data_IF_856196938902
#
_entry.id   IF_856196938902
#
_cell.length_a   1.000
_cell.length_b   1.000
_cell.length_c   1.000
_cell.angle_alpha   90.00
_cell.angle_beta   90.00
_cell.angle_gamma   90.00
#
_symmetry.space_group_name_H-M   'P 1'
#
loop_
_entity.id
_entity.type
_entity.pdbx_description
1 polymer ?
#
# COMPACT_ATOMS: atom_id res chain seq x y z
N UNK A 1 -49.94 -16.32 -36.09
CA UNK A 1 -50.11 -16.05 -37.62
C UNK A 1 -50.32 -14.46 -37.72
N UNK A 2 -49.56 -14.07 -38.77
CA UNK A 2 -50.47 -12.31 -39.38
C UNK A 2 -51.19 -11.92 -39.08
N UNK A 3 -51.05 -10.89 -38.26
CA UNK A 3 -50.89 -9.30 -38.46
C UNK A 3 -52.14 -8.32 -39.45
N UNK A 4 -52.49 -7.24 -38.90
CA UNK A 4 -52.75 -5.92 -39.90
C UNK A 4 -53.42 -4.95 -38.59
N UNK A 5 -53.02 -3.93 -39.37
CA UNK A 5 -53.46 -2.64 -38.86
C UNK A 5 -54.71 -1.89 -39.40
N UNK A 6 -55.22 -0.38 -39.26
CA UNK A 6 -54.78 0.00 -39.06
C UNK A 6 -55.68 1.73 -38.80
N UNK A 7 -54.61 2.38 -37.52
CA UNK A 7 -55.27 4.77 -37.90
C UNK A 7 -56.19 4.76 -36.80
N UNK A 8 -55.27 5.79 -36.00
CA UNK A 8 -55.35 7.05 -35.60
C UNK A 8 -56.80 7.69 -35.10
N UNK A 9 -56.48 8.22 -33.80
CA UNK A 9 -56.88 9.68 -33.34
C UNK A 9 -55.76 10.26 -32.45
N UNK A 10 -55.74 11.27 -31.58
CA UNK A 10 -55.76 12.85 -32.67
C UNK A 10 -55.13 13.70 -31.62
N UNK A 11 -53.74 14.14 -32.21
CA UNK A 11 -53.29 15.82 -31.81
C UNK A 11 -52.46 15.68 -30.43
N UNK A 12 -51.32 16.45 -30.11
CA UNK A 12 -50.71 17.74 -30.99
C UNK A 12 -49.04 18.18 -30.29
N UNK A 13 -47.91 18.03 -31.08
CA UNK A 13 -47.25 18.58 -30.53
C UNK A 13 -47.04 20.17 -30.82
N UNK A 14 -46.15 20.94 -30.10
CA UNK A 14 -46.09 22.45 -29.96
C UNK A 14 -44.18 22.61 -29.72
N UNK A 15 -43.82 23.50 -30.38
CA UNK A 15 -42.64 23.51 -31.10
C UNK A 15 -41.93 25.18 -30.03
N UNK A 16 -40.47 25.04 -30.13
CA UNK A 16 -40.02 26.38 -29.96
C UNK A 16 -39.05 26.61 -30.86
N UNK A 17 -39.10 27.30 -31.40
CA UNK A 17 -37.62 28.14 -32.25
C UNK A 17 -36.70 29.05 -31.14
N UNK A 18 -35.56 28.83 -31.41
CA UNK A 18 -34.97 29.25 -32.69
C UNK A 18 -34.96 30.64 -33.47
N UNK A 19 -33.66 31.34 -33.04
CA UNK A 19 -32.96 32.71 -34.60
C UNK A 19 -31.41 32.66 -34.13
N UNK A 20 -31.20 33.72 -35.27
CA UNK A 20 -29.66 33.93 -35.38
C UNK A 20 -29.34 35.21 -36.16
N UNK A 21 -28.36 35.67 -35.86
CA UNK A 21 -27.30 36.25 -36.93
C UNK A 21 -27.56 37.96 -36.73
N UNK A 22 -26.26 38.76 -36.55
CA UNK A 22 -26.47 39.94 -37.56
C UNK A 22 -24.83 40.14 -37.63
N UNK A 23 -24.06 41.32 -38.36
CA UNK A 23 -22.65 41.38 -38.70
C UNK A 23 -22.03 42.72 -39.13
N UNK A 24 -21.07 42.98 -39.72
CA UNK A 24 -20.55 44.29 -39.67
C UNK A 24 -19.75 45.40 -38.64
N UNK A 25 -18.62 46.16 -38.66
CA UNK A 25 -17.38 46.14 -39.55
C UNK A 25 -16.35 46.12 -38.94
N UNK A 26 -14.86 46.77 -38.93
CA UNK A 26 -14.00 47.11 -38.74
C UNK A 26 -13.50 48.80 -38.45
N UNK A 27 -12.82 49.06 -38.09
CA UNK A 27 -11.19 49.14 -38.94
C UNK A 27 -9.90 48.65 -37.72
N UNK A 28 -8.34 49.36 -38.06
CA UNK A 28 -7.12 48.58 -38.13
C UNK A 28 -6.26 49.20 -37.05
N UNK A 29 -5.04 48.69 -36.80
CA UNK A 29 -3.55 48.62 -36.21
C UNK A 29 -3.79 48.80 -34.88
N UNK A 30 -1.88 47.86 -34.76
CA UNK A 30 -1.84 48.03 -33.40
C UNK A 30 -0.78 46.65 -32.69
N UNK A 31 0.40 46.91 -33.65
CA UNK A 31 1.26 45.72 -33.26
C UNK A 31 2.38 46.29 -32.39
N UNK A 32 1.75 45.38 -30.59
CA UNK A 32 2.61 45.96 -29.64
C UNK A 32 3.47 44.60 -28.98
N UNK A 33 5.14 44.47 -29.24
CA UNK A 33 5.22 43.36 -28.19
C UNK A 33 5.69 44.05 -26.99
N UNK A 34 5.27 42.44 -26.35
CA UNK A 34 5.46 42.05 -24.81
C UNK A 34 6.61 41.18 -25.17
N UNK A 35 7.81 42.31 -24.44
CA UNK A 35 9.23 41.90 -24.50
C UNK A 35 9.35 40.89 -23.63
N UNK A 36 10.24 39.39 -24.19
CA UNK A 36 10.60 39.21 -23.06
C UNK A 36 11.93 39.80 -22.48
N UNK A 37 11.84 39.98 -21.41
CA UNK A 37 13.36 40.24 -19.89
C UNK A 37 13.51 39.09 -19.60
N UNK A 38 14.59 38.95 -19.17
CA UNK A 38 15.00 37.31 -18.29
C UNK A 38 15.08 36.27 -18.98
N UNK A 39 15.97 35.68 -20.08
CA UNK A 39 16.97 34.93 -20.46
C UNK A 39 17.49 34.76 -19.26
N UNK A 40 17.23 33.86 -18.22
CA UNK A 40 18.15 33.10 -17.17
C UNK A 40 18.33 31.89 -17.82
N UNK A 41 19.66 31.79 -17.97
CA UNK A 41 20.08 30.15 -18.00
C UNK A 41 20.29 29.73 -16.99
N UNK A 42 19.58 28.55 -17.08
CA UNK A 42 19.55 28.14 -15.54
C UNK A 42 20.82 27.13 -15.08
N UNK A 43 21.09 28.02 -14.05
CA UNK A 43 22.45 27.58 -13.30
C UNK A 43 22.25 26.12 -13.00
N UNK A 44 23.51 25.32 -13.09
CA UNK A 44 23.19 23.54 -12.67
C UNK A 44 23.17 23.62 -11.15
N UNK A 45 22.16 22.67 -10.91
CA UNK A 45 21.56 22.50 -9.54
C UNK A 45 23.16 22.28 -9.42
N UNK A 46 23.18 21.74 -7.84
CA UNK A 46 24.28 21.21 -7.07
C UNK A 46 24.09 19.78 -6.70
N UNK A 47 24.59 18.88 -7.54
CA UNK A 47 24.27 17.46 -7.35
C UNK A 47 24.20 17.16 -6.44
N UNK A 48 23.32 16.22 -5.81
CA UNK A 48 23.32 16.08 -4.21
C UNK A 48 25.08 15.03 -3.94
N UNK A 49 25.47 15.49 -2.76
CA UNK A 49 26.57 15.56 -2.92
C UNK A 49 26.72 13.85 -2.49
N UNK A 50 27.08 12.47 -3.51
CA UNK A 50 27.00 11.28 -3.48
C UNK A 50 27.41 10.95 -2.05
N UNK A 51 26.58 10.60 -1.31
CA UNK A 51 27.24 9.81 0.46
C UNK A 51 28.19 8.64 0.39
N UNK A 52 28.80 9.10 -0.21
CA UNK A 52 29.93 8.21 -0.11
C UNK A 52 30.53 7.68 1.51
N UNK A 53 29.45 6.88 1.67
CA UNK A 53 29.72 6.06 3.37
C UNK A 53 29.57 4.70 3.22
N UNK A 54 31.31 3.76 2.41
CA UNK A 54 31.11 2.93 2.62
C UNK A 54 31.96 3.02 3.81
N UNK A 55 31.49 3.15 5.03
CA UNK A 55 31.62 3.12 6.31
C UNK A 55 32.35 1.59 6.21
N UNK A 56 33.53 1.12 7.51
CA UNK A 56 33.73 -0.02 7.65
C UNK A 56 32.43 -0.71 8.38
N UNK A 57 31.91 -0.15 9.39
CA UNK A 57 30.23 -0.35 9.94
C UNK A 57 29.31 -1.28 9.58
N UNK A 58 29.12 -1.00 7.77
CA UNK A 58 28.33 -1.22 7.34
C UNK A 58 28.55 -2.21 6.24
N UNK A 59 29.51 -3.13 6.09
CA UNK A 59 30.25 -4.26 5.78
C UNK A 59 29.80 -4.99 7.13
N UNK A 60 30.59 -4.88 8.02
CA UNK A 60 30.36 -5.62 9.26
C UNK A 60 28.59 -6.11 9.85
N UNK A 61 27.62 -4.72 9.29
CA UNK A 61 26.30 -5.13 9.17
C UNK A 61 25.44 -5.95 8.18
N UNK A 62 26.38 -5.97 7.03
CA UNK A 62 25.92 -7.16 5.78
C UNK A 62 26.53 -8.14 5.74
N UNK A 63 27.79 -8.65 6.70
CA UNK A 63 28.00 -9.37 6.75
C UNK A 63 27.32 -10.52 7.67
N UNK A 64 26.30 -9.77 8.38
CA UNK A 64 25.36 -10.46 9.33
C UNK A 64 24.14 -10.64 8.46
N UNK A 65 24.15 -10.58 7.28
CA UNK A 65 22.58 -10.65 6.37
C UNK A 65 22.92 -11.33 5.52
N UNK A 66 23.87 -11.66 5.11
CA UNK A 66 24.31 -12.26 3.55
C UNK A 66 25.62 -12.85 3.78
N UNK A 67 25.25 -14.24 2.82
CA UNK A 67 26.81 -15.19 2.97
C UNK A 67 26.60 -16.71 3.98
N UNK A 68 27.28 -17.38 3.89
CA UNK A 68 27.53 -18.30 4.56
C UNK A 68 27.40 -18.54 6.31
N UNK A 69 27.76 -17.21 6.96
CA UNK A 69 27.61 -16.81 8.14
C UNK A 69 26.05 -15.96 8.90
N UNK A 70 25.44 -16.06 7.84
CA UNK A 70 24.69 -14.99 8.19
C UNK A 70 23.70 -15.49 9.31
N UNK A 71 22.73 -14.78 9.65
CA UNK A 71 22.00 -14.89 11.39
C UNK A 71 20.79 -16.31 10.34
N UNK A 72 20.66 -17.38 11.15
CA UNK A 72 19.49 -18.08 11.12
C UNK A 72 18.37 -18.24 11.83
N UNK A 73 17.17 -18.77 11.47
CA UNK A 73 16.30 -18.64 11.78
C UNK A 73 16.08 -19.35 13.57
N UNK A 74 17.02 -20.95 13.30
CA UNK A 74 17.71 -21.37 14.77
C UNK A 74 18.95 -20.49 15.31
N UNK A 75 19.47 -20.98 16.77
CA UNK A 75 20.87 -20.50 17.21
C UNK A 75 21.47 -21.80 16.95
N UNK A 76 22.67 -21.50 16.67
CA UNK A 76 24.18 -22.50 17.00
C UNK A 76 23.46 -23.50 17.91
N UNK A 77 23.80 -24.92 17.29
CA UNK A 77 23.82 -26.05 18.14
C UNK A 77 22.18 -26.71 18.49
N UNK A 78 20.92 -25.58 17.56
CA UNK A 78 19.68 -26.35 17.42
C UNK A 78 19.82 -26.77 15.65
N UNK A 79 20.78 -26.57 14.52
CA UNK A 79 20.63 -26.13 13.76
C UNK A 79 22.30 -26.46 12.98
N UNK A 80 22.67 -27.45 12.00
CA UNK A 80 23.76 -27.49 11.82
C UNK A 80 23.71 -26.67 10.28
N UNK A 81 24.82 -25.86 9.91
CA UNK A 81 24.96 -24.87 8.38
C UNK A 81 24.80 -26.28 7.55
N UNK A 82 24.95 -27.49 7.50
CA UNK A 82 25.24 -28.46 6.82
C UNK A 82 23.29 -29.20 6.58
N UNK A 83 22.09 -28.65 7.82
CA UNK A 83 21.00 -29.03 7.44
C UNK A 83 20.36 -27.77 6.48
N UNK A 84 20.75 -26.72 6.21
CA UNK A 84 20.23 -25.56 5.42
C UNK A 84 20.22 -26.15 3.83
N UNK A 85 19.26 -25.68 3.39
CA UNK A 85 19.01 -26.07 1.97
C UNK A 85 19.92 -25.77 1.19
N UNK A 86 20.33 -26.23 0.14
CA UNK A 86 21.64 -25.12 -0.97
C UNK A 86 21.36 -24.65 -1.70
N UNK A 87 19.59 -23.91 -1.85
CA UNK A 87 19.42 -23.39 -2.88
C UNK A 87 18.87 -21.89 -1.82
N UNK A 88 19.14 -21.91 -0.38
CA UNK A 88 19.65 -20.62 0.47
C UNK A 88 20.97 -20.55 1.33
N UNK A 89 21.15 -19.98 0.33
CA UNK A 89 22.72 -19.70 -0.01
C UNK A 89 23.19 -18.28 0.75
N UNK A 90 22.10 -17.32 1.50
CA UNK A 90 22.12 -16.23 2.01
C UNK A 90 22.97 -14.68 0.80
N UNK A 91 22.28 -15.04 -0.28
CA UNK A 91 22.39 -13.86 -1.36
C UNK A 91 21.24 -13.21 -1.51
N UNK A 92 20.25 -13.55 -1.27
CA UNK A 92 18.95 -13.19 -0.73
C UNK A 92 18.62 -12.15 -0.12
N UNK A 93 18.01 -11.19 -0.03
CA UNK A 93 17.75 -10.04 1.50
C UNK A 93 17.06 -11.02 2.74
N UNK A 94 17.27 -11.13 3.80
CA UNK A 94 16.72 -12.10 4.40
C UNK A 94 16.45 -13.23 4.75
N UNK A 95 17.05 -13.84 3.71
CA UNK A 95 17.44 -15.89 3.99
C UNK A 95 17.89 -15.84 5.34
N UNK A 96 17.32 -16.81 5.74
CA UNK A 96 16.97 -17.18 6.98
C UNK A 96 17.32 -18.58 7.54
N UNK A 97 17.91 -19.31 5.91
CA UNK A 97 17.48 -21.15 6.32
C UNK A 97 16.32 -21.61 6.45
N UNK A 98 14.71 -20.86 6.64
CA UNK A 98 13.82 -20.96 7.02
C UNK A 98 12.80 -21.61 5.64
N UNK A 99 12.99 -23.19 4.86
CA UNK A 99 11.91 -23.64 4.34
C UNK A 99 11.76 -25.10 4.92
N UNK A 100 10.89 -25.13 5.98
CA UNK A 100 10.58 -26.42 6.43
C UNK A 100 9.89 -27.47 5.87
N UNK A 101 9.25 -26.56 4.73
CA UNK A 101 8.32 -27.85 3.86
C UNK A 101 9.03 -27.90 2.31
N UNK A 102 10.31 -27.37 2.01
CA UNK A 102 10.52 -27.22 0.87
C UNK A 102 10.09 -26.98 -0.45
N UNK A 103 9.40 -26.06 -0.31
CA UNK A 103 8.39 -25.39 -1.47
C UNK A 103 9.38 -24.95 -2.68
N UNK A 104 10.49 -24.43 -2.26
CA UNK A 104 11.07 -23.11 -3.71
C UNK A 104 12.37 -24.45 -3.81
N UNK A 105 12.10 -25.57 -3.83
CA UNK A 105 13.34 -26.34 -4.35
C UNK A 105 14.22 -25.84 -6.08
N UNK A 106 13.04 -25.56 -6.93
CA UNK A 106 13.53 -25.46 -8.10
C UNK A 106 13.91 -23.40 -8.12
N UNK A 107 14.99 -22.89 -8.81
CA UNK A 107 15.17 -21.62 -9.12
C UNK A 107 13.70 -20.93 -9.29
N UNK A 108 13.30 -21.24 -10.38
CA UNK A 108 12.06 -20.70 -10.75
C UNK A 108 11.00 -20.12 -10.04
N UNK A 109 10.72 -21.44 -8.76
CA UNK A 109 9.50 -21.55 -8.07
C UNK A 109 10.04 -20.54 -6.58
N UNK A 110 11.49 -20.60 -6.49
CA UNK A 110 11.95 -19.69 -5.53
C UNK A 110 11.89 -18.27 -5.90
N UNK A 111 12.50 -17.67 -6.80
CA UNK A 111 12.31 -15.86 -7.50
C UNK A 111 10.89 -15.64 -7.58
N UNK A 112 9.81 -16.58 -7.97
CA UNK A 112 8.52 -16.24 -8.17
C UNK A 112 7.65 -16.28 -6.68
N UNK A 113 8.27 -17.47 -5.37
CA UNK A 113 8.09 -16.87 -4.13
C UNK A 113 8.53 -15.75 -3.74
N UNK A 114 10.05 -15.44 -3.91
CA UNK A 114 10.35 -14.26 -3.28
C UNK A 114 9.61 -12.76 -3.87
N UNK A 115 9.44 -12.47 -5.37
CA UNK A 115 7.99 -11.82 -5.65
C UNK A 115 6.96 -12.03 -4.73
N UNK A 116 6.17 -12.86 -4.28
CA UNK A 116 5.16 -13.53 -3.60
C UNK A 116 4.89 -12.26 -2.55
N UNK A 117 6.30 -13.43 -1.75
CA UNK A 117 6.59 -12.27 -0.23
C UNK A 117 6.90 -10.91 -0.55
N UNK A 118 7.58 -10.16 -1.40
CA UNK A 118 7.62 -9.23 -1.06
C UNK A 118 6.53 -8.20 -1.69
N UNK A 119 5.63 -8.66 -2.36
CA UNK A 119 4.25 -7.85 -2.84
C UNK A 119 3.74 -7.81 -1.63
N UNK A 120 3.54 -8.90 -1.10
CA UNK A 120 2.61 -9.62 0.62
C UNK A 120 2.53 -8.51 1.25
N UNK A 121 3.88 -8.73 1.63
CA UNK A 121 5.09 -7.62 2.32
C UNK A 121 4.57 -6.33 2.50
N UNK A 122 4.48 -5.47 1.20
CA UNK A 122 4.60 -4.37 0.78
C UNK A 122 2.95 -3.88 1.24
N UNK A 123 1.59 -4.56 0.95
CA UNK A 123 0.66 -4.57 0.79
C UNK A 123 0.75 -4.86 2.58
N UNK A 124 0.15 -5.74 3.17
CA UNK A 124 0.94 -5.90 4.61
C UNK A 124 1.36 -4.65 5.86
N UNK A 125 2.13 -4.18 5.24
CA UNK A 125 2.93 -2.63 5.76
C UNK A 125 1.81 -1.77 5.67
N UNK A 126 1.14 -1.29 4.38
CA UNK A 126 0.40 -0.58 4.05
C UNK A 126 -0.63 -0.90 4.96
N UNK A 127 -1.40 -2.28 4.64
CA UNK A 127 -2.65 -2.69 5.52
C UNK A 127 -2.00 -2.57 7.04
N UNK A 128 -1.29 -2.76 7.96
CA UNK A 128 -1.31 -2.50 9.11
C UNK A 128 -1.24 -1.27 9.65
N UNK A 129 -0.34 -0.20 8.56
CA UNK A 129 -0.30 0.96 9.50
C UNK A 129 -2.50 1.56 9.11
N UNK A 130 -2.97 1.24 7.93
CA UNK A 130 -4.27 1.42 7.45
C UNK A 130 -5.01 1.02 8.45
N UNK A 131 -4.58 0.23 9.31
CA UNK A 131 -5.57 -0.86 10.44
C UNK A 131 -5.24 0.24 11.49
N UNK A 132 -4.03 0.10 12.23
CA UNK A 132 -4.11 0.95 13.35
C UNK A 132 -3.76 2.37 13.53
N UNK A 133 -4.01 2.70 12.02
CA UNK A 133 -3.97 4.75 12.71
C UNK A 133 -5.22 4.78 12.48
N UNK A 134 -5.77 4.97 12.03
CA UNK A 134 -7.67 5.68 11.95
C UNK A 134 -8.12 5.07 13.31
N UNK A 135 -7.97 3.41 13.79
CA UNK A 135 -8.23 3.44 15.20
C UNK A 135 -7.73 4.09 16.49
N UNK A 136 -6.11 4.21 16.07
CA UNK A 136 -5.53 5.14 17.64
C UNK A 136 -6.42 6.34 16.77
N UNK A 137 -6.20 7.25 15.87
CA UNK A 137 -6.81 8.17 16.12
C UNK A 137 -7.81 8.73 16.61
N UNK A 138 -8.89 7.58 16.45
CA UNK A 138 -10.11 8.07 16.96
C UNK A 138 -10.26 7.67 18.33
N UNK A 139 -9.28 6.89 18.68
CA UNK A 139 -8.96 6.84 20.51
C UNK A 139 -8.56 8.07 20.77
N UNK A 140 -8.16 8.74 20.49
CA UNK A 140 -6.94 10.28 21.15
C UNK A 140 -8.22 11.47 20.03
N UNK A 141 -9.22 10.92 19.73
CA UNK A 141 -10.05 12.77 20.10
C UNK A 141 -10.15 13.18 18.62
N UNK A 142 -9.19 12.34 17.55
CA UNK A 142 -9.30 12.89 16.03
C UNK A 142 -10.41 12.29 15.06
N UNK A 143 -11.42 12.76 14.87
CA UNK A 143 -12.40 12.36 13.90
C UNK A 143 -12.11 11.61 12.50
N UNK A 144 -12.02 10.25 12.62
CA UNK A 144 -11.74 9.30 11.86
C UNK A 144 -12.47 8.27 11.40
N UNK A 145 -13.79 9.14 11.47
CA UNK A 145 -15.35 8.64 11.41
C UNK A 145 -15.90 7.97 12.10
N UNK A 146 -17.16 7.47 12.36
CA UNK A 146 -17.80 7.13 13.66
C UNK A 146 -17.15 5.78 14.17
N UNK A 147 -17.10 4.68 13.11
CA UNK A 147 -16.27 3.80 13.30
C UNK A 147 -15.08 3.77 12.90
N UNK A 148 -13.89 4.49 13.21
CA UNK A 148 -12.68 3.61 12.47
C UNK A 148 -12.16 2.82 12.87
N UNK A 149 -12.82 1.39 12.59
CA UNK A 149 -12.46 -0.12 12.57
C UNK A 149 -12.66 -0.74 11.67
N UNK A 150 -11.05 -1.28 11.28
CA UNK A 150 -11.19 -1.25 9.57
C UNK A 150 -11.66 -2.87 9.08
N UNK A 151 -12.34 -3.42 9.99
CA UNK A 151 -14.03 -4.66 9.68
C UNK A 151 -14.85 -4.19 9.10
N UNK A 152 -14.91 -2.68 10.50
CA UNK A 152 -16.31 -2.24 9.88
C UNK A 152 -17.03 -1.27 8.48
N UNK A 153 -15.14 -0.82 8.42
CA UNK A 153 -15.38 0.29 8.10
C UNK A 153 -16.14 0.42 5.98
N UNK A 154 -16.75 -0.95 6.39
CA UNK A 154 -16.48 -1.39 4.71
C UNK A 154 -18.05 -1.28 4.44
N UNK A 155 -19.01 -1.34 6.19
CA UNK A 155 -20.26 -0.88 5.57
C UNK A 155 -20.61 0.14 5.80
N UNK A 156 -19.68 1.20 6.72
CA UNK A 156 -20.22 2.42 6.68
C UNK A 156 -20.62 3.33 5.15
N UNK A 157 -19.72 2.90 4.03
CA UNK A 157 -19.97 3.06 2.69
C UNK A 157 -21.44 2.68 2.15
N UNK A 158 -21.81 1.63 2.47
CA UNK A 158 -23.40 1.06 2.49
C UNK A 158 -24.14 1.94 2.65
N UNK A 159 -24.21 2.12 3.74
CA UNK A 159 -25.58 2.62 4.58
C UNK A 159 -26.08 4.27 4.27
N UNK A 160 -25.26 4.90 3.05
CA UNK A 160 -25.38 6.13 2.36
C UNK A 160 -24.74 7.30 3.34
N UNK A 161 -23.92 7.17 3.93
CA UNK A 161 -23.00 8.01 4.20
C UNK A 161 -21.28 7.92 3.70
N UNK A 162 -20.78 9.32 3.62
CA UNK A 162 -19.52 9.37 3.23
C UNK A 162 -18.60 9.19 4.37
N UNK A 163 -17.47 8.31 3.70
CA UNK A 163 -16.15 8.58 4.46
C UNK A 163 -15.60 9.59 5.05
N UNK A 164 -15.19 9.90 5.91
CA UNK A 164 -14.51 11.06 7.03
C UNK A 164 -13.31 10.57 7.30
N UNK A 165 -12.39 11.39 7.08
CA UNK A 165 -11.04 11.48 6.96
C UNK A 165 -10.32 12.51 8.01
N UNK A 166 -10.06 12.61 8.79
CA UNK A 166 -9.58 13.64 9.98
C UNK A 166 -10.06 14.64 9.55
N UNK A 167 -12.04 14.40 10.13
CA UNK A 167 -12.61 15.31 10.13
C UNK A 167 -13.35 15.86 8.62
N UNK A 168 -12.81 15.52 7.84
CA UNK A 168 -13.17 16.35 6.44
C UNK A 168 -14.02 14.93 5.62
N UNK A 169 -15.17 14.90 5.34
CA UNK A 169 -16.29 14.02 4.63
C UNK A 169 -15.73 13.94 2.79
N UNK A 170 -15.24 12.83 2.79
CA UNK A 170 -14.59 12.32 1.47
C UNK A 170 -15.67 12.29 0.61
N UNK A 171 -15.99 13.14 -0.43
CA UNK A 171 -17.10 13.21 -1.72
C UNK A 171 -17.09 11.96 -2.61
N UNK A 172 -17.32 10.74 -1.58
CA UNK A 172 -16.82 9.22 -2.86
C UNK A 172 -18.26 9.04 -1.98
N UNK A 173 -19.04 8.03 -3.16
CA UNK A 173 -20.16 6.99 -2.95
C UNK A 173 -19.26 5.47 -2.99
N UNK A 174 -19.46 4.44 -2.88
CA UNK A 174 -19.18 3.07 -3.09
C UNK A 174 -18.75 2.70 -5.00
N UNK A 175 -19.77 3.69 -5.92
CA UNK A 175 -19.81 3.33 -7.15
C UNK A 175 -18.17 3.96 -7.58
N UNK A 176 -18.18 5.19 -7.14
CA UNK A 176 -17.01 5.86 -7.34
C UNK A 176 -15.94 5.42 -6.13
N UNK A 177 -15.79 4.97 -5.27
CA UNK A 177 -14.90 4.38 -4.67
C UNK A 177 -13.97 2.87 -5.31
N UNK A 178 -14.68 2.19 -5.92
CA UNK A 178 -15.01 0.81 -6.50
C UNK A 178 -14.27 1.13 -8.08
N UNK A 179 -14.73 2.01 -8.81
CA UNK A 179 -14.30 2.54 -10.21
C UNK A 179 -12.73 3.01 -10.13
N UNK A 180 -12.66 4.11 -8.89
CA UNK A 180 -11.10 4.12 -8.85
C UNK A 180 -9.70 3.56 -8.17
N UNK A 181 -10.58 2.46 -7.28
CA UNK A 181 -9.92 1.38 -6.94
C UNK A 181 -9.10 0.10 -8.41
N UNK A 182 -10.34 -0.02 -8.64
CA UNK A 182 -9.74 -1.02 -10.61
C UNK A 182 -9.18 0.17 -11.18
N UNK A 183 -9.40 1.16 -11.75
CA UNK A 183 -8.66 1.65 -12.47
C UNK A 183 -7.42 2.45 -11.78
N UNK A 184 -7.49 2.91 -11.12
CA UNK A 184 -5.73 2.78 -10.44
C UNK A 184 -5.06 2.02 -9.93
N UNK A 185 -5.55 0.85 -9.30
CA UNK A 185 -4.93 0.18 -8.47
C UNK A 185 -4.40 -1.08 -9.63
N UNK A 186 -5.65 -1.31 -10.42
CA UNK A 186 -5.35 -2.40 -11.87
C UNK A 186 -4.70 -1.64 -12.75
N UNK A 187 -4.60 0.03 -13.18
CA UNK A 187 -3.76 0.33 -14.31
C UNK A 187 -2.06 -0.06 -13.39
N UNK A 188 -2.25 0.39 -12.35
CA UNK A 188 -0.94 0.14 -11.62
C UNK A 188 -0.02 -0.82 -12.08
N UNK A 189 -0.66 -2.00 -11.47
CA UNK A 189 -0.41 -3.75 -11.40
C UNK A 189 -0.25 -3.99 -13.24
N UNK A 190 -0.80 -3.48 -14.25
CA UNK A 190 -0.79 -3.61 -15.63
C UNK A 190 0.07 -2.42 -16.14
N UNK A 191 0.58 -1.31 -15.42
CA UNK A 191 1.67 -0.80 -15.42
C UNK A 191 3.00 -1.37 -15.48
N UNK A 192 2.64 -1.62 -14.00
CA UNK A 192 3.91 -2.41 -13.78
C UNK A 192 4.18 -3.90 -13.97
N UNK A 193 3.44 -4.92 -15.12
CA UNK A 193 3.22 -6.11 -15.41
C UNK A 193 4.22 -5.31 -16.80
N UNK A 194 3.56 -4.78 -17.75
CA UNK A 194 4.00 -4.39 -18.83
C UNK A 194 5.61 -3.68 -18.94
N UNK A 195 6.07 -3.58 -17.71
CA UNK A 195 7.20 -2.60 -17.58
C UNK A 195 7.27 -1.43 -18.23
N UNK A 196 6.15 -0.30 -18.01
CA UNK A 196 5.74 0.47 -18.71
C UNK A 196 7.20 2.00 -18.31
N UNK A 197 8.39 1.69 -17.63
CA UNK A 197 9.41 2.26 -17.28
C UNK A 197 10.55 1.78 -17.43
N UNK A 198 10.92 0.17 -18.56
CA UNK A 198 11.89 -0.39 -19.15
C UNK A 198 12.93 -0.15 -17.70
N UNK A 199 12.78 -0.99 -16.33
CA UNK A 199 13.22 -0.90 -15.58
C UNK A 199 14.07 -2.55 -15.05
N UNK A 200 15.10 -2.30 -15.13
CA UNK A 200 15.55 -3.32 -14.85
C UNK A 200 15.39 -4.79 -13.89
N UNK A 201 15.70 -4.15 -12.37
CA UNK A 201 14.51 -4.63 -11.07
C UNK A 201 13.35 -5.06 -11.26
N UNK A 202 12.36 -5.70 -11.31
CA UNK A 202 11.12 -5.71 -11.09
C UNK A 202 10.54 -5.71 -9.81
N UNK A 203 11.18 -6.17 -8.92
CA UNK A 203 10.93 -6.54 -7.59
C UNK A 203 11.04 -4.80 -6.74
N UNK A 204 12.63 -4.00 -7.22
CA UNK A 204 12.82 -3.04 -6.69
C UNK A 204 13.56 -2.06 -7.66
N UNK A 205 12.06 -1.67 -8.20
CA UNK A 205 12.36 -0.68 -9.41
C UNK A 205 13.13 0.86 -9.29
N UNK A 206 13.36 0.93 -8.19
CA UNK A 206 14.47 2.31 -8.17
C UNK A 206 13.63 3.38 -9.13
N UNK A 207 15.39 4.00 -9.66
CA UNK A 207 14.95 5.12 -9.96
C UNK A 207 14.22 6.79 -9.92
N UNK A 208 12.62 6.77 -10.16
CA UNK A 208 11.67 7.75 -10.21
C UNK A 208 11.37 7.39 -8.81
N UNK A 209 11.32 5.98 -7.79
CA UNK A 209 10.75 5.60 -7.22
C UNK A 209 11.59 5.81 -5.77
N UNK A 210 13.05 6.24 -5.89
CA UNK A 210 14.18 6.45 -5.16
C UNK A 210 14.06 8.12 -5.14
N UNK A 211 13.34 8.91 -4.80
CA UNK A 211 13.60 10.55 -5.02
C UNK A 211 14.25 11.47 -3.84
N UNK A 212 14.88 10.48 -3.39
CA UNK A 212 15.66 10.96 -2.08
C UNK A 212 17.29 10.03 -2.33
N UNK A 213 17.44 9.42 -3.02
CA UNK A 213 18.61 8.76 -3.16
C UNK A 213 19.63 7.88 -2.63
N UNK A 214 18.37 7.38 -1.58
CA UNK A 214 18.46 6.43 -0.42
C UNK A 214 19.46 5.05 -0.78
N UNK A 215 19.01 4.50 -2.30
CA UNK A 215 19.27 3.24 -2.30
C UNK A 215 20.74 3.42 -3.72
N UNK A 216 21.44 4.46 -3.26
CA UNK A 216 22.82 5.24 -4.86
C UNK A 216 23.76 4.23 -4.52
N UNK A 217 24.15 3.79 -3.34
CA UNK A 217 25.23 2.58 -2.61
C UNK A 217 24.28 1.29 -2.48
N UNK A 218 25.11 0.72 -3.58
CA UNK A 218 25.04 -1.28 -3.75
C UNK A 218 24.25 -1.56 -2.13
N UNK A 219 25.54 -1.38 -1.09
CA UNK A 219 25.79 -1.86 0.06
C UNK A 219 24.18 -1.52 0.81
N UNK A 220 24.00 0.14 1.03
CA UNK A 220 22.88 0.19 1.64
C UNK A 220 21.98 -0.21 0.96
N UNK A 221 22.01 -0.20 -0.27
CA UNK A 221 20.79 -0.57 -1.02
C UNK A 221 20.56 -1.73 -0.31
N UNK A 222 21.23 -3.18 -0.61
CA UNK A 222 21.30 -4.33 0.06
C UNK A 222 20.96 -4.02 1.67
N UNK A 223 21.56 -3.56 2.45
CA UNK A 223 20.95 -3.09 4.16
C UNK A 223 19.51 -2.79 4.35
N UNK A 224 19.22 -1.75 3.47
CA UNK A 224 17.63 -1.05 2.86
C UNK A 224 16.95 -2.47 2.32
N UNK A 225 16.94 -2.95 1.33
CA UNK A 225 16.15 -4.53 1.27
C UNK A 225 15.69 -5.17 2.04
N UNK A 226 16.50 -6.07 3.21
CA UNK A 226 16.70 -6.75 4.59
C UNK A 226 16.07 -5.67 5.30
N UNK A 227 16.02 -4.33 5.57
CA UNK A 227 14.84 -3.99 6.80
C UNK A 227 13.72 -3.87 6.10
N UNK A 228 13.65 -3.71 4.58
CA UNK A 228 12.36 -3.87 3.77
C UNK A 228 11.22 -5.29 4.16
N UNK A 229 12.10 -6.07 3.68
CA UNK A 229 11.82 -7.49 4.07
C UNK A 229 11.17 -7.76 5.51
N UNK A 230 12.33 -7.56 6.35
CA UNK A 230 12.03 -7.45 8.17
C UNK A 230 10.86 -6.75 8.35
N UNK A 231 10.43 -5.58 8.11
CA UNK A 231 9.64 -5.08 8.07
C UNK A 231 8.28 -5.53 7.80
N UNK A 232 8.47 -6.09 6.42
CA UNK A 232 7.40 -6.68 5.55
C UNK A 232 6.92 -7.86 6.30
N UNK A 233 7.80 -8.92 6.63
CA UNK A 233 7.67 -10.04 7.28
C UNK A 233 6.65 -9.88 8.57
N UNK A 234 7.27 -9.20 9.43
CA UNK A 234 6.24 -8.33 10.92
C UNK A 234 5.11 -7.63 10.43
N UNK A 235 4.50 -6.99 9.12
CA UNK A 235 3.76 -6.73 9.23
C UNK A 235 2.89 -7.92 8.58
N UNK A 236 3.10 -8.60 8.03
CA UNK A 236 2.49 -9.88 7.61
C UNK A 236 1.67 -10.37 8.52
N UNK A 237 2.75 -10.90 9.44
CA UNK A 237 2.24 -11.70 11.28
C UNK A 237 1.43 -10.69 11.61
N UNK A 238 1.72 -9.10 11.92
CA UNK A 238 0.84 -8.72 12.34
C UNK A 238 -0.47 -8.51 12.08
N UNK A 239 -0.67 -8.42 10.56
CA UNK A 239 -2.17 -8.53 9.89
C UNK A 239 -2.80 -10.45 9.98
N UNK A 240 -2.16 -10.75 9.75
CA UNK A 240 -2.34 -12.44 10.50
C UNK A 240 -3.16 -12.61 12.00
N UNK A 241 -2.35 -11.87 12.94
CA UNK A 241 -2.82 -11.66 14.06
C UNK A 241 -4.15 -10.28 14.16
N UNK A 242 -4.23 -9.41 13.64
CA UNK A 242 -5.21 -8.59 13.26
C UNK A 242 -6.66 -9.20 12.80
N UNK A 243 -6.10 -10.40 11.91
CA UNK A 243 -7.57 -11.00 11.52
C UNK A 243 -7.95 -11.91 12.79
N UNK A 244 -7.34 -12.93 13.09
CA UNK A 244 -7.55 -13.86 14.48
C UNK A 244 -8.11 -13.04 15.14
N UNK A 245 -7.15 -11.97 15.84
CA UNK A 245 -7.96 -11.23 17.55
C UNK A 245 -9.27 -10.84 17.39
N UNK A 246 -9.31 -9.81 15.81
CA UNK A 246 -10.40 -9.18 15.78
C UNK A 246 -11.80 -10.00 15.44
N UNK A 247 -11.46 -11.28 14.87
CA UNK A 247 -12.74 -12.52 14.71
C UNK A 247 -13.26 -12.61 16.57
N UNK A 248 -12.15 -13.18 17.17
CA UNK A 248 -12.04 -13.44 18.30
C UNK A 248 -12.70 -12.53 19.38
N UNK A 249 -12.23 -11.12 19.09
CA UNK A 249 -12.72 -10.32 20.13
C UNK A 249 -13.61 -9.34 20.01
N UNK A 250 -14.27 -9.26 19.29
CA UNK A 250 -14.99 -8.09 18.23
C UNK A 250 -14.75 -6.61 18.57
N UNK A 251 -13.08 -6.81 18.68
CA UNK A 251 -12.28 -5.22 18.79
C UNK A 251 -11.51 -5.40 17.86
N UNK A 252 -11.18 -4.08 17.36
CA UNK A 252 -9.70 -3.64 16.56
C UNK A 252 -8.31 -3.65 17.67
N UNK A 253 -7.31 -3.73 16.81
CA UNK A 253 -5.79 -3.81 17.42
C UNK A 253 -5.46 -2.86 18.49
N UNK A 254 -5.93 -2.11 18.17
CA UNK A 254 -5.83 -0.64 19.18
C UNK A 254 -6.71 -0.77 20.30
N UNK A 255 -8.05 -1.03 20.32
CA UNK A 255 -8.88 -1.06 21.35
C UNK A 255 -8.08 -2.46 22.16
N UNK A 256 -8.11 -3.58 21.37
CA UNK A 256 -7.21 -4.61 22.08
C UNK A 256 -6.30 -4.37 23.11
N UNK A 257 -4.99 -3.46 22.37
CA UNK A 257 -3.97 -3.06 23.02
C UNK A 257 -3.98 -2.44 24.11
N UNK A 258 -4.77 -1.33 24.26
CA UNK A 258 -5.26 -0.36 25.39
C UNK A 258 -5.99 -1.15 26.47
N UNK A 259 -6.67 -2.39 26.24
CA UNK A 259 -7.67 -3.43 27.31
C UNK A 259 -6.32 -4.07 27.94
N UNK A 260 -5.74 -4.86 26.95
CA UNK A 260 -4.51 -5.39 27.84
C UNK A 260 -3.46 -4.71 28.67
N UNK A 261 -2.88 -3.67 28.11
CA UNK A 261 -2.10 -2.49 28.74
C UNK A 261 -3.21 -2.19 30.24
N UNK A 262 -4.57 -2.02 29.99
CA UNK A 262 -5.10 -1.62 31.55
C UNK A 262 -5.07 -2.57 32.43
N UNK A 263 -5.15 -4.04 32.02
CA UNK A 263 -5.03 -5.01 32.30
C UNK A 263 -4.77 -6.55 31.97
N UNK A 264 -3.62 -6.64 32.23
CA UNK A 264 -2.92 -7.61 31.19
C UNK A 264 -3.41 -8.76 31.82
N UNK A 265 -3.59 -9.44 33.11
CA UNK A 265 -3.95 -10.64 33.91
C UNK A 265 -5.62 -10.67 33.70
N UNK A 266 -5.86 -9.52 34.12
CA UNK A 266 -7.39 -9.50 33.26
C UNK A 266 -8.40 -9.56 31.49
N UNK A 267 -7.28 -8.61 31.16
CA UNK A 267 -7.76 -8.51 29.49
C UNK A 267 -6.55 -9.47 28.92
N UNK A 268 -6.70 -10.72 28.44
CA UNK A 268 -6.01 -11.27 27.60
C UNK A 268 -6.46 -12.10 26.87
N UNK A 269 -6.26 -13.48 26.02
CA UNK A 269 -6.76 -14.77 25.44
C UNK A 269 -7.30 -15.48 26.35
N UNK A 270 -6.52 -15.63 27.17
CA UNK A 270 -7.13 -16.79 28.14
C UNK A 270 -8.88 -15.95 28.87
N UNK A 271 -9.08 -14.95 29.62
CA UNK A 271 -9.84 -14.41 30.16
C UNK A 271 -10.78 -14.18 28.86
N UNK A 272 -10.64 -13.58 27.27
CA UNK A 272 -11.65 -13.65 26.44
C UNK A 272 -12.24 -14.74 26.04
N UNK A 273 -11.49 -16.21 26.01
CA UNK A 273 -11.82 -17.35 25.68
C UNK A 273 -12.63 -18.07 26.52
N UNK A 274 -12.37 -18.01 27.99
CA UNK A 274 -13.43 -18.32 29.00
C UNK A 274 -14.57 -17.27 29.43
N UNK A 275 -14.94 -16.53 28.82
CA UNK A 275 -16.26 -14.93 28.74
C UNK A 275 -15.70 -14.45 30.17
N UNK A 276 -14.65 -14.32 30.83
CA UNK A 276 -14.53 -13.77 32.15
C UNK A 276 -14.11 -12.03 31.95
N UNK A 277 -13.34 -11.76 30.52
CA UNK A 277 -13.55 -10.71 30.42
C UNK A 277 -14.50 -9.93 29.81
N UNK A 278 -15.35 -9.37 30.50
CA UNK A 278 -16.61 -8.30 29.82
C UNK A 278 -16.26 -7.23 28.56
N UNK A 279 -16.20 -8.08 26.91
CA UNK A 279 -16.16 -7.22 25.88
C UNK A 279 -17.31 -6.63 25.83
N UNK A 280 -17.89 -5.60 25.77
CA UNK A 280 -18.84 -4.97 24.79
C UNK A 280 -18.77 -5.78 23.40
N UNK A 281 -19.29 -6.21 23.01
CA UNK A 281 -19.03 -6.27 21.68
C UNK A 281 -19.47 -5.47 20.50
N UNK A 282 -18.95 -4.85 20.21
CA UNK A 282 -18.98 -2.93 19.19
C UNK A 282 -19.94 -3.23 18.28
N UNK A 283 -20.05 -4.62 17.99
CA UNK A 283 -21.22 -4.58 16.81
C UNK A 283 -22.43 -3.64 15.87
#
# INVERSE_FOLDING_TARGET
MAALAPSKMLGTRLNFAGSSRYATAAPTTGAQKIVSLFSKKPAPKPKPAAVTSSSPDIGDELAKWYGPDRRIFLPEGLLDRSEVPEYLNGEVPGDYGYDPFGLSKKPEDFSKYQAYELIHARWAMLGAAGFIIPEACNKFGANCGPEAVWFKTGALLLDGNTLNYFGNSIPINLIVAVAAEVVLVGGAEYYRIINGLDLEDKLHPGGPFDPLGLASDPDQAALLKVKEIKNGRLAMFSMLGFFIQAYVTGEGPVENLSKHLSDPFGNNLLTVISGAAERTPSL
#
